data_IF_016643754418
#
_entry.id   IF_016643754418
#
_cell.length_a   1.000
_cell.length_b   1.000
_cell.length_c   1.000
_cell.angle_alpha   90.00
_cell.angle_beta   90.00
_cell.angle_gamma   90.00
#
_symmetry.space_group_name_H-M   'P 1'
#
loop_
_entity.id
_entity.type
_entity.pdbx_description
1 polymer ?
#
# COMPACT_ATOMS: atom_id res chain seq x y z
N UNK A 1 -11.06 -13.18 -11.92
CA UNK A 1 -10.62 -12.02 -12.24
C UNK A 1 -9.28 -11.63 -11.98
N UNK A 2 -8.47 -12.12 -12.84
CA UNK A 2 -6.69 -11.66 -12.72
C UNK A 2 -6.86 -9.92 -12.64
N UNK A 3 -6.44 -9.37 -11.75
CA UNK A 3 -5.73 -8.33 -11.83
C UNK A 3 -4.34 -8.50 -12.74
N UNK A 4 -4.48 -7.88 -13.92
CA UNK A 4 -3.65 -8.65 -15.00
C UNK A 4 -2.09 -7.82 -14.55
N UNK A 5 -1.55 -8.47 -13.94
CA UNK A 5 0.14 -8.92 -13.22
C UNK A 5 0.66 -7.88 -14.60
N UNK A 6 0.83 -6.46 -14.76
CA UNK A 6 1.86 -5.88 -14.96
C UNK A 6 2.92 -6.82 -14.36
N UNK A 7 4.17 -6.89 -15.02
CA UNK A 7 5.28 -7.28 -15.24
C UNK A 7 5.90 -6.27 -13.62
N UNK A 8 5.74 -6.73 -12.30
CA UNK A 8 5.91 -6.23 -11.27
C UNK A 8 7.64 -5.15 -11.56
N UNK A 9 8.03 -6.17 -12.39
CA UNK A 9 9.90 -4.82 -13.07
C UNK A 9 9.22 -3.61 -13.50
N UNK A 10 8.03 -3.72 -14.82
CA UNK A 10 7.59 -3.10 -15.35
C UNK A 10 7.24 -1.56 -14.51
N UNK A 11 6.32 -1.77 -14.02
CA UNK A 11 5.95 -1.41 -12.74
C UNK A 11 6.48 0.39 -12.02
N UNK A 12 8.04 -0.61 -11.42
CA UNK A 12 8.70 0.18 -10.91
C UNK A 12 9.81 0.54 -11.93
N UNK A 13 10.15 0.24 -13.31
CA UNK A 13 10.57 0.83 -14.43
C UNK A 13 9.71 2.43 -14.88
N UNK A 14 8.86 2.02 -14.74
CA UNK A 14 7.60 3.19 -15.29
C UNK A 14 8.08 4.32 -14.23
N UNK A 15 7.90 3.54 -12.92
CA UNK A 15 7.93 4.75 -11.85
C UNK A 15 9.31 5.55 -11.64
N UNK A 16 10.39 5.19 -11.96
CA UNK A 16 11.62 5.54 -12.46
C UNK A 16 11.88 6.44 -13.24
N UNK A 17 10.87 6.13 -14.49
CA UNK A 17 10.90 7.08 -15.52
C UNK A 17 10.08 8.65 -15.58
N UNK A 18 9.53 8.07 -14.66
CA UNK A 18 8.57 9.09 -14.42
C UNK A 18 9.12 10.31 -13.18
N UNK A 19 9.81 9.11 -12.30
CA UNK A 19 10.76 9.95 -11.39
C UNK A 19 11.20 10.75 -11.89
N UNK A 20 12.16 10.16 -12.84
CA UNK A 20 12.99 11.03 -13.64
C UNK A 20 12.79 12.40 -14.41
N UNK A 21 11.85 11.85 -15.07
CA UNK A 21 10.92 13.01 -15.82
C UNK A 21 10.85 14.23 -15.22
N UNK A 22 10.38 13.95 -14.04
CA UNK A 22 9.44 15.09 -13.14
C UNK A 22 10.82 15.41 -11.93
N UNK A 23 11.99 15.47 -12.25
CA UNK A 23 13.05 15.49 -11.40
C UNK A 23 12.41 15.38 -9.87
N UNK A 24 11.63 13.89 -9.49
CA UNK A 24 11.39 13.57 -8.06
C UNK A 24 12.10 11.94 -7.58
N UNK A 25 12.33 12.29 -6.38
CA UNK A 25 13.26 10.60 -6.10
C UNK A 25 12.02 9.71 -6.33
N UNK A 26 12.55 8.71 -6.49
CA UNK A 26 12.06 7.60 -6.82
C UNK A 26 11.14 7.15 -5.92
N UNK A 27 12.09 7.07 -4.67
CA UNK A 27 11.19 6.68 -3.51
C UNK A 27 10.19 7.36 -2.98
N UNK A 28 9.93 8.66 -3.48
CA UNK A 28 8.73 9.45 -3.17
C UNK A 28 7.37 8.68 -4.64
N UNK A 29 7.70 8.46 -5.74
CA UNK A 29 7.18 7.75 -6.15
C UNK A 29 6.89 6.38 -5.92
N UNK A 30 7.73 5.69 -5.68
CA UNK A 30 6.42 4.40 -4.95
C UNK A 30 6.55 4.38 -3.67
N UNK A 31 6.75 5.32 -2.65
CA UNK A 31 5.17 5.36 -1.39
C UNK A 31 4.06 6.49 -2.12
N UNK A 32 4.00 7.08 -3.13
CA UNK A 32 2.76 7.79 -3.75
C UNK A 32 2.13 6.36 -4.42
N UNK A 33 2.42 5.66 -4.97
CA UNK A 33 2.00 3.85 -5.66
C UNK A 33 1.86 3.11 -4.52
N UNK A 34 2.03 2.85 -2.97
CA UNK A 34 2.08 2.15 -1.92
C UNK A 34 0.46 3.18 -1.72
N UNK A 35 0.45 4.32 -1.29
CA UNK A 35 -0.76 4.84 -0.46
C UNK A 35 -1.61 4.43 -1.36
N UNK A 36 -1.40 4.78 -2.94
CA UNK A 36 -2.77 4.94 -3.66
C UNK A 36 -3.20 3.51 -3.74
N UNK A 37 -2.35 2.33 -3.50
CA UNK A 37 -2.65 1.03 -3.35
C UNK A 37 -3.00 0.73 -2.51
N UNK A 38 -2.92 1.09 -0.93
CA UNK A 38 -3.48 1.11 0.21
C UNK A 38 -5.18 1.91 0.10
N UNK A 39 -5.13 3.13 -0.85
CA UNK A 39 -6.61 3.54 -0.26
C UNK A 39 -7.76 2.51 -1.68
N UNK A 40 -6.78 2.17 -2.47
CA UNK A 40 -7.52 1.03 -3.04
C UNK A 40 -7.72 -0.45 -2.69
N UNK A 41 -6.89 -1.11 -1.87
CA UNK A 41 -7.00 -1.22 -0.78
C UNK A 41 -8.58 -1.95 0.16
N UNK A 42 -8.48 -0.29 0.74
CA UNK A 42 -9.39 -0.14 2.03
C UNK A 42 -10.77 -0.24 0.92
N UNK A 43 -11.32 1.04 -0.24
CA UNK A 43 -11.82 0.68 -0.81
C UNK A 43 -12.69 -0.77 -0.90
N UNK A 44 -11.64 -1.84 -1.92
CA UNK A 44 -12.23 -2.56 -1.69
C UNK A 44 -12.55 -3.83 -0.76
N UNK A 45 -12.24 -3.46 0.42
CA UNK A 45 -12.20 -5.04 1.27
C UNK A 45 -12.82 -4.47 2.45
N UNK A 46 -12.63 -2.61 3.06
CA UNK A 46 -13.84 -1.79 4.43
C UNK A 46 -12.90 -1.03 4.24
N UNK A 47 -13.76 0.62 4.70
CA UNK A 47 -12.63 2.20 4.46
C UNK A 47 -12.18 1.89 6.16
N UNK A 48 -12.63 1.14 7.10
CA UNK A 48 -12.52 1.23 8.56
C UNK A 48 -11.20 0.29 8.19
N UNK A 49 -11.17 -0.52 7.36
CA UNK A 49 -9.62 -1.52 8.30
C UNK A 49 -8.27 -0.82 7.64
N UNK A 50 -7.80 -0.43 8.56
CA UNK A 50 -5.93 -0.27 8.09
C UNK A 50 -5.37 -1.38 7.72
N UNK A 51 -5.14 -0.87 6.24
CA UNK A 51 -4.10 -1.66 5.34
C UNK A 51 -4.08 -0.79 4.69
N UNK A 52 -1.93 -1.72 5.12
CA UNK A 52 -0.68 -1.02 4.47
C UNK A 52 0.10 -2.14 3.60
N UNK A 53 0.44 -0.89 2.49
CA UNK A 53 1.11 -1.71 1.34
C UNK A 53 2.87 -1.05 1.44
N UNK A 54 3.34 -2.07 0.73
CA UNK A 54 4.54 -2.40 0.90
C UNK A 54 5.35 -2.59 -0.18
N UNK A 55 5.54 -2.17 -1.20
CA UNK A 55 6.56 -2.56 -2.66
C UNK A 55 8.26 -2.70 -2.59
N UNK A 56 8.59 -3.89 -2.34
CA UNK A 56 9.50 -4.18 -2.55
C UNK A 56 10.49 -3.85 -3.84
N UNK A 57 11.55 -2.64 -3.51
CA UNK A 57 12.41 -1.39 -4.77
C UNK A 57 13.11 -3.07 -5.68
N UNK A 58 13.98 -3.73 -5.31
CA UNK A 58 14.12 -4.78 -5.89
C UNK A 58 13.39 -5.88 -6.82
N UNK A 59 12.56 -6.28 -6.01
CA UNK A 59 11.50 -7.44 -6.85
C UNK A 59 10.16 -6.89 -7.46
N UNK A 60 9.80 -5.43 -7.19
CA UNK A 60 8.71 -4.72 -7.61
C UNK A 60 7.20 -5.60 -6.84
N UNK A 61 7.53 -7.10 -5.39
CA UNK A 61 6.48 -7.36 -5.29
C UNK A 61 5.84 -6.53 -4.00
N UNK A 62 4.66 -6.18 -4.35
CA UNK A 62 4.42 -5.69 -2.88
C UNK A 62 3.07 -6.61 -2.46
N UNK A 63 3.46 -6.06 -1.10
CA UNK A 63 2.89 -7.21 0.32
C UNK A 63 1.82 -6.00 0.86
N UNK A 64 0.47 -6.71 1.06
CA UNK A 64 -0.72 -5.99 1.09
C UNK A 64 -0.49 -6.72 3.17
N UNK A 65 -0.68 -6.10 4.03
CA UNK A 65 -0.91 -6.17 5.61
C UNK A 65 -1.73 -5.51 5.78
N UNK A 66 -2.56 -5.88 6.51
CA UNK A 66 -3.96 -6.05 7.61
C UNK A 66 -3.46 -5.66 8.70
N UNK A 67 -3.31 -4.60 9.24
CA UNK A 67 -2.63 -3.94 10.76
C UNK A 67 -4.09 -3.72 11.59
N UNK A 68 -3.96 -4.68 12.74
CA UNK A 68 -4.81 -3.73 13.90
C UNK A 68 -3.86 -3.10 15.01
N UNK A 69 -4.43 -1.99 15.58
CA UNK A 69 -3.99 -1.30 16.59
C UNK A 69 -4.46 -2.01 18.27
N UNK A 70 -2.96 -2.56 18.34
CA UNK A 70 -3.47 -2.89 20.39
C UNK A 70 -4.07 -1.69 21.09
N UNK A 71 -4.95 -1.66 21.79
CA UNK A 71 -5.42 -0.83 22.67
C UNK A 71 -6.02 -1.88 24.28
N UNK A 72 -6.15 -0.69 25.44
CA UNK A 72 -6.84 -1.35 26.33
C UNK A 72 -8.15 -1.17 25.98
N UNK A 73 -8.71 -2.44 27.10
CA UNK A 73 -10.05 -3.01 26.57
C UNK A 73 -11.32 -1.81 26.79
N UNK A 74 -11.29 -0.81 27.48
CA UNK A 74 -12.01 0.53 28.18
C UNK A 74 -11.60 1.28 26.98
N UNK A 75 -10.75 1.00 25.95
CA UNK A 75 -10.53 2.35 25.05
C UNK A 75 -10.92 1.75 23.52
N UNK A 76 -11.28 0.45 23.12
CA UNK A 76 -11.13 -0.17 22.00
C UNK A 76 -13.17 0.96 21.26
N UNK A 77 -12.49 1.82 20.40
CA UNK A 77 -13.26 2.51 19.22
C UNK A 77 -13.64 2.29 18.22
N UNK A 78 -12.70 1.40 17.72
CA UNK A 78 -12.92 0.31 16.47
C UNK A 78 -12.48 -0.49 16.40
N UNK A 79 -13.92 -1.55 16.38
CA UNK A 79 -13.42 -3.38 16.57
C UNK A 79 -13.04 -3.68 15.17
N UNK A 80 -12.90 -3.28 13.99
CA UNK A 80 -12.22 -3.54 12.45
C UNK A 80 -10.57 -2.92 12.12
N UNK A 81 -10.04 -2.27 13.32
CA UNK A 81 -9.19 -1.71 13.06
C UNK A 81 -8.26 -1.78 14.69
N UNK A 82 -8.66 -2.46 15.60
CA UNK A 82 -8.52 -2.01 16.90
C UNK A 82 -8.28 -3.81 17.81
N UNK A 83 -7.66 -4.08 18.67
CA UNK A 83 -7.61 -5.47 19.37
C UNK A 83 -7.32 -5.01 20.87
N UNK A 84 -7.77 -5.87 21.67
CA UNK A 84 -6.99 -5.81 22.92
C UNK A 84 -5.69 -7.36 23.05
#
# INVERSE_FOLDING_TARGET
MAITSANQLELLQTAEAVAREKMIEPELVIEAMEDSLARAAKSRYGAEMDIRVSIDRKTGNATFTRVRTVVEDDAVENYQAEVT
#
